data_IF_714936988732
#
_entry.id   IF_714936988732
#
_cell.length_a   1.000
_cell.length_b   1.000
_cell.length_c   1.000
_cell.angle_alpha   90.00
_cell.angle_beta   90.00
_cell.angle_gamma   90.00
#
_symmetry.space_group_name_H-M   'P 1'
#
loop_
_entity.id
_entity.type
_entity.pdbx_description
1 polymer ?
#
# COMPACT_ATOMS: atom_id res chain seq x y z
N UNK A 1 28.88 22.01 -13.13
CA UNK A 1 28.95 20.68 -12.31
C UNK A 1 29.59 20.81 -10.76
N UNK A 2 28.76 21.00 -9.83
CA UNK A 2 29.50 21.18 -8.43
C UNK A 2 29.27 20.00 -8.23
N UNK A 3 30.25 19.21 -6.92
CA UNK A 3 30.23 17.64 -6.50
C UNK A 3 30.49 18.14 -5.12
N UNK A 4 29.28 17.49 -4.53
CA UNK A 4 29.17 17.85 -2.93
C UNK A 4 29.46 15.97 -2.60
N UNK A 5 30.89 16.32 -1.62
CA UNK A 5 31.18 15.64 -0.82
C UNK A 5 31.00 15.27 0.72
N UNK A 6 30.93 14.56 0.97
CA UNK A 6 31.14 14.58 2.52
C UNK A 6 30.74 12.94 3.76
N UNK A 7 30.93 12.80 4.40
CA UNK A 7 30.34 11.66 5.69
C UNK A 7 29.42 11.20 5.40
N UNK A 8 28.93 9.97 5.81
CA UNK A 8 28.05 9.75 5.96
C UNK A 8 26.61 10.33 7.23
N UNK A 9 27.71 11.04 8.25
CA UNK A 9 27.09 11.61 9.66
C UNK A 9 26.74 13.22 8.94
N UNK A 10 27.13 13.90 7.77
CA UNK A 10 27.18 15.13 7.27
C UNK A 10 25.74 15.26 6.62
N UNK A 11 24.59 14.45 6.58
CA UNK A 11 23.83 14.58 5.56
C UNK A 11 23.60 15.91 4.44
N UNK A 12 25.13 15.48 3.19
CA UNK A 12 24.81 15.62 2.48
C UNK A 12 23.90 15.90 1.50
N UNK A 13 22.84 15.10 1.43
CA UNK A 13 21.79 14.86 0.62
C UNK A 13 21.08 16.23 0.30
N UNK A 14 20.95 16.36 1.76
CA UNK A 14 20.05 18.17 2.16
C UNK A 14 20.61 18.50 1.70
N UNK A 15 21.81 19.16 2.09
CA UNK A 15 22.96 20.17 1.22
C UNK A 15 23.18 20.58 -0.24
N UNK A 16 22.98 18.98 -0.88
CA UNK A 16 23.10 18.97 -2.23
C UNK A 16 21.51 19.36 -2.92
N UNK A 17 20.26 19.14 -2.53
CA UNK A 17 19.07 19.48 -2.39
C UNK A 17 18.88 21.02 -2.45
N UNK A 18 19.25 21.51 -1.56
CA UNK A 18 19.00 22.96 -1.32
C UNK A 18 20.45 23.75 -2.55
N UNK A 19 21.22 23.33 -2.77
CA UNK A 19 21.85 23.83 -3.74
C UNK A 19 21.64 23.56 -5.01
N UNK A 20 20.21 22.97 -5.58
CA UNK A 20 19.55 22.61 -6.57
C UNK A 20 18.81 24.43 -7.01
N UNK A 21 19.43 24.71 -7.90
CA UNK A 21 18.48 25.89 -8.47
C UNK A 21 17.06 25.22 -9.36
N UNK A 22 15.95 24.99 -8.82
CA UNK A 22 14.73 24.86 -9.44
C UNK A 22 14.86 25.98 -10.48
N UNK A 23 14.59 25.63 -11.57
CA UNK A 23 14.12 26.13 -13.10
C UNK A 23 13.07 26.36 -13.23
N UNK A 24 12.24 25.22 -12.76
CA UNK A 24 10.79 24.96 -12.82
C UNK A 24 10.04 24.75 -11.32
N UNK A 25 9.25 24.83 -11.48
CA UNK A 25 8.13 24.76 -10.58
C UNK A 25 6.96 23.49 -10.71
N UNK A 26 7.20 22.31 -10.82
CA UNK A 26 5.97 21.69 -11.08
C UNK A 26 5.45 21.52 -10.10
N UNK A 27 4.31 21.28 -9.53
CA UNK A 27 3.32 21.16 -8.55
C UNK A 27 1.96 19.91 -8.71
N UNK A 28 2.12 18.77 -7.94
CA UNK A 28 0.87 18.19 -7.74
C UNK A 28 0.09 18.61 -6.76
N UNK A 29 -1.22 19.34 -7.27
CA UNK A 29 -2.26 19.51 -6.62
C UNK A 29 -3.56 18.09 -6.28
N UNK A 30 -3.58 18.00 -5.37
CA UNK A 30 -4.51 16.74 -4.94
C UNK A 30 -5.61 17.58 -4.36
N UNK A 31 -7.04 16.89 -4.76
CA UNK A 31 -7.86 17.33 -4.67
C UNK A 31 -8.62 16.61 -3.74
N UNK A 32 -9.15 16.34 -2.50
CA UNK A 32 -9.16 15.45 -1.70
C UNK A 32 -11.14 15.56 -1.64
N UNK A 33 -11.30 16.56 -2.32
CA UNK A 33 -13.17 16.76 -2.58
C UNK A 33 -13.40 16.05 -4.11
N UNK A 34 -12.60 16.19 -4.88
CA UNK A 34 -12.84 15.60 -5.77
C UNK A 34 -12.80 13.96 -5.70
N UNK A 35 -11.80 13.58 -5.04
CA UNK A 35 -11.77 12.03 -4.97
C UNK A 35 -13.04 11.49 -3.72
N UNK A 36 -13.38 12.55 -3.21
CA UNK A 36 -15.05 12.41 -2.37
C UNK A 36 -16.10 12.22 -3.07
N UNK A 37 -16.15 12.88 -4.32
CA UNK A 37 -17.08 13.26 -5.37
C UNK A 37 -16.87 12.05 -6.07
N UNK A 38 -16.05 11.45 -6.62
CA UNK A 38 -15.51 10.06 -7.13
C UNK A 38 -15.81 8.70 -6.97
N UNK A 39 -16.01 8.77 -5.66
CA UNK A 39 -16.31 7.65 -4.96
C UNK A 39 -17.81 7.26 -4.39
N UNK A 40 -18.53 8.71 -4.37
CA UNK A 40 -19.80 8.84 -3.94
C UNK A 40 -20.16 8.48 -5.27
N UNK A 41 -19.66 8.79 -6.17
CA UNK A 41 -20.65 8.71 -7.53
C UNK A 41 -20.41 6.99 -7.88
N UNK A 42 -19.60 6.93 -7.79
CA UNK A 42 -19.38 5.19 -8.34
C UNK A 42 -20.22 4.24 -7.13
N UNK A 43 -20.07 4.70 -5.85
CA UNK A 43 -21.20 3.95 -4.88
C UNK A 43 -22.68 4.43 -4.91
N UNK A 44 -23.10 5.46 -5.77
CA UNK A 44 -24.32 5.43 -6.59
C UNK A 44 -24.51 4.73 -7.59
N UNK A 45 -23.85 3.56 -8.72
CA UNK A 45 -24.03 3.28 -9.70
C UNK A 45 -23.70 1.58 -9.82
N UNK A 46 -23.36 1.33 -8.24
CA UNK A 46 -23.37 0.02 -7.64
C UNK A 46 -24.15 -0.85 -6.77
N UNK A 47 -24.41 -2.13 -6.96
CA UNK A 47 -25.37 -2.40 -5.67
C UNK A 47 -24.94 -2.17 -4.65
N UNK A 48 -25.92 -1.86 -3.75
CA UNK A 48 -25.60 -1.87 -2.49
C UNK A 48 -24.75 -3.12 -1.55
N UNK A 49 -24.69 -3.70 -2.05
CA UNK A 49 -23.94 -5.39 -1.89
C UNK A 49 -22.75 -4.91 -2.27
N UNK A 50 -22.14 -4.57 -3.51
CA UNK A 50 -21.02 -4.43 -3.89
C UNK A 50 -19.77 -4.13 -3.00
N UNK A 51 -18.75 -4.56 -2.88
CA UNK A 51 -17.73 -3.73 -2.17
C UNK A 51 -16.65 -3.35 -2.88
N UNK A 52 -16.28 -2.18 -2.40
CA UNK A 52 -15.08 -1.14 -3.04
C UNK A 52 -13.85 -1.80 -2.75
N UNK A 53 -12.59 -2.41 -3.03
CA UNK A 53 -11.75 -2.40 -3.38
C UNK A 53 -10.54 -0.82 -3.84
N UNK A 54 -9.85 -0.67 -2.96
CA UNK A 54 -9.02 0.92 -3.77
C UNK A 54 -7.59 0.09 -3.89
N UNK A 55 -6.88 0.43 -4.37
CA UNK A 55 -5.57 0.30 -5.06
C UNK A 55 -4.74 1.77 -5.12
N UNK A 56 -4.30 1.68 -3.69
CA UNK A 56 -3.43 2.96 -3.14
C UNK A 56 -1.94 2.55 -3.06
N UNK A 57 -1.17 1.70 -3.89
CA UNK A 57 0.21 1.16 -4.65
C UNK A 57 1.05 2.36 -4.46
N UNK A 58 2.31 1.93 -4.84
CA UNK A 58 3.87 3.44 -4.81
C UNK A 58 2.94 4.92 -4.54
N UNK A 59 2.89 4.80 -2.89
CA UNK A 59 2.50 5.86 -2.22
C UNK A 59 1.28 6.57 -2.49
N UNK A 60 0.10 5.87 -2.65
CA UNK A 60 -1.25 5.96 -4.06
C UNK A 60 -0.73 6.74 -4.64
N UNK A 61 0.22 6.51 -5.60
CA UNK A 61 0.64 7.18 -6.92
C UNK A 61 0.82 8.57 -6.51
N UNK A 62 1.77 8.67 -5.77
CA UNK A 62 2.52 9.96 -5.40
C UNK A 62 0.92 11.25 -4.11
N UNK A 63 -0.08 10.49 -3.86
CA UNK A 63 -0.77 11.55 -2.92
C UNK A 63 -0.51 11.02 -1.60
N UNK A 64 0.81 10.28 -1.22
CA UNK A 64 0.78 10.26 0.20
C UNK A 64 0.31 8.43 0.79
N UNK A 65 0.41 7.81 0.72
CA UNK A 65 -0.07 6.28 1.37
C UNK A 65 -0.82 6.48 2.38
N UNK A 66 -0.50 6.77 3.76
CA UNK A 66 -0.93 6.91 5.02
C UNK A 66 -2.34 7.68 4.85
N UNK A 67 -1.80 9.15 4.22
CA UNK A 67 -3.16 10.62 4.41
C UNK A 67 -4.14 9.70 3.45
N UNK A 68 -4.09 9.22 2.47
CA UNK A 68 -5.01 8.30 1.63
C UNK A 68 -5.28 7.10 1.96
N UNK A 69 -5.17 6.66 2.69
CA UNK A 69 -5.79 5.34 3.38
C UNK A 69 -6.24 5.65 4.44
N UNK A 70 -6.01 6.44 5.34
CA UNK A 70 -6.91 7.05 6.34
C UNK A 70 -8.28 8.04 5.85
N UNK A 71 -7.89 8.56 4.60
CA UNK A 71 -8.80 9.09 3.73
C UNK A 71 -10.05 8.37 3.30
N UNK A 72 -9.28 7.31 2.84
CA UNK A 72 -10.34 5.94 2.13
C UNK A 72 -11.07 5.34 3.12
N UNK A 73 -10.63 5.06 3.97
CA UNK A 73 -11.37 4.40 5.38
C UNK A 73 -12.33 5.74 5.97
N UNK A 74 -12.62 6.48 5.76
CA UNK A 74 -13.10 7.86 6.17
C UNK A 74 -14.44 7.38 5.41
N UNK A 75 -14.02 7.86 3.75
CA UNK A 75 -15.39 7.41 3.06
C UNK A 75 -15.87 5.98 3.15
N UNK A 76 -15.43 5.09 3.34
CA UNK A 76 -16.54 3.45 4.05
C UNK A 76 -16.29 3.22 2.98
N UNK A 77 -14.63 3.11 2.02
CA UNK A 77 -14.36 2.07 1.23
C UNK A 77 -14.32 0.61 1.80
N UNK A 78 -14.30 -0.63 1.64
CA UNK A 78 -14.56 -1.63 2.20
C UNK A 78 -13.13 -2.36 1.90
N UNK A 79 -12.53 -1.85 1.41
CA UNK A 79 -10.91 -2.56 1.43
C UNK A 79 -9.43 -1.52 0.60
N UNK A 80 -8.34 -1.63 0.92
CA UNK A 80 -7.43 -1.16 0.53
C UNK A 80 -6.32 -2.31 -0.42
N UNK A 81 -5.83 -1.97 -1.13
CA UNK A 81 -5.00 -2.67 -1.73
C UNK A 81 -3.47 -1.90 -2.23
N UNK A 82 -2.09 -2.93 -1.92
CA UNK A 82 -1.10 -2.44 -2.12
C UNK A 82 -0.23 -3.19 -2.63
N UNK A 83 1.25 -2.96 -3.46
CA UNK A 83 1.84 -4.13 -3.96
C UNK A 83 2.57 -4.89 -3.32
N UNK A 84 3.05 -4.01 -2.11
CA UNK A 84 4.03 -4.97 -1.33
C UNK A 84 3.96 -5.03 0.06
N UNK A 85 4.03 -5.73 0.85
CA UNK A 85 4.23 -6.03 2.53
C UNK A 85 4.28 -4.64 3.08
N UNK A 86 5.43 -4.44 2.93
CA UNK A 86 5.66 -2.84 3.65
C UNK A 86 5.06 -1.40 4.12
N UNK A 87 4.13 -1.83 2.39
CA UNK A 87 3.28 -0.58 2.00
C UNK A 87 2.07 -0.98 2.82
N UNK A 88 1.71 -2.27 3.32
CA UNK A 88 0.82 -2.71 4.26
C UNK A 88 0.87 -2.72 5.48
N UNK A 89 2.30 -2.74 6.09
CA UNK A 89 2.48 -2.45 7.54
C UNK A 89 2.73 -1.09 7.58
N UNK A 90 2.98 -0.03 7.04
CA UNK A 90 3.18 1.11 7.32
C UNK A 90 1.55 2.18 7.41
N UNK A 91 0.57 1.24 6.32
CA UNK A 91 -0.49 1.66 6.53
C UNK A 91 -1.54 0.81 7.95
N UNK A 92 -1.03 0.04 8.54
CA UNK A 92 -1.64 -0.71 9.83
C UNK A 92 -0.71 0.36 11.28
N UNK A 93 1.01 0.21 10.83
CA UNK A 93 1.33 1.18 11.86
C UNK A 93 0.39 2.50 12.29
N UNK A 94 -0.41 3.37 10.95
CA UNK A 94 -0.96 4.27 10.95
C UNK A 94 -2.45 4.33 11.62
N UNK A 95 -2.78 3.07 11.92
CA UNK A 95 -4.03 2.54 12.53
C UNK A 95 -5.03 2.15 11.59
N UNK A 96 -4.89 2.12 10.63
CA UNK A 96 -5.84 1.70 9.36
C UNK A 96 -6.64 0.08 9.83
N UNK A 97 -7.72 -0.01 10.34
CA UNK A 97 -8.32 -1.11 10.46
C UNK A 97 -8.62 -1.78 8.97
N UNK A 98 -9.43 -1.38 7.70
CA UNK A 98 -9.48 -2.21 6.72
C UNK A 98 -8.61 -3.48 6.80
N UNK A 99 -9.56 -4.31 6.24
CA UNK A 99 -8.70 -5.17 4.78
C UNK A 99 -7.86 -4.64 4.34
N UNK A 100 -6.23 -5.45 3.90
CA UNK A 100 -5.62 -4.88 2.91
C UNK A 100 -4.92 -6.18 2.31
N UNK A 101 -5.62 -6.49 0.90
CA UNK A 101 -4.76 -6.64 -0.06
C UNK A 101 -3.36 -6.38 -0.48
N UNK A 102 -2.46 -7.67 -0.10
CA UNK A 102 -1.14 -7.03 -0.81
C UNK A 102 -0.98 -7.83 -1.95
N UNK A 103 -0.69 -7.61 -3.34
CA UNK A 103 -0.46 -8.01 -4.90
C UNK A 103 0.04 -8.85 -4.86
N UNK A 104 2.06 -8.46 -4.25
CA UNK A 104 3.26 -8.95 -4.37
C UNK A 104 3.80 -9.35 -3.06
N UNK A 105 3.43 -10.69 -1.74
CA UNK A 105 3.50 -10.72 -1.01
C UNK A 105 4.99 -12.23 -1.56
N UNK A 106 5.94 -11.43 -0.98
CA UNK A 106 7.24 -12.28 -1.39
C UNK A 106 7.26 -13.47 0.11
N UNK A 107 7.71 -14.56 -0.14
CA UNK A 107 8.16 -15.82 1.21
C UNK A 107 8.49 -15.56 2.21
N UNK A 108 9.49 -14.35 1.95
CA UNK A 108 10.01 -13.80 3.31
C UNK A 108 9.51 -12.62 3.56
N UNK A 109 8.44 -12.12 3.51
CA UNK A 109 7.70 -11.35 4.19
C UNK A 109 6.50 -12.08 4.45
N UNK A 110 6.11 -13.06 4.32
CA UNK A 110 4.44 -13.57 5.14
C UNK A 110 4.86 -13.77 6.37
N UNK A 111 6.09 -13.61 7.20
CA UNK A 111 5.51 -12.88 8.75
C UNK A 111 4.67 -11.96 8.74
N UNK A 112 5.35 -11.13 8.39
CA UNK A 112 4.86 -9.14 8.42
C UNK A 112 3.20 -9.51 8.16
N UNK A 113 3.15 -10.17 6.84
CA UNK A 113 1.73 -10.60 6.46
C UNK A 113 0.52 -11.25 7.52
N UNK A 114 1.36 -11.91 8.54
CA UNK A 114 0.26 -12.36 9.48
C UNK A 114 0.54 -11.62 10.73
N UNK A 115 1.38 -10.91 11.23
CA UNK A 115 1.82 -10.04 11.91
C UNK A 115 0.74 -8.58 12.22
N UNK A 116 0.56 -8.58 10.92
CA UNK A 116 0.18 -7.32 10.35
C UNK A 116 -1.33 -7.45 9.89
N UNK A 117 -1.96 -8.79 9.64
CA UNK A 117 -3.19 -9.32 9.40
C UNK A 117 -3.21 -8.13 8.00
N UNK A 118 -2.36 -8.91 7.06
CA UNK A 118 -2.21 -8.27 5.87
C UNK A 118 -2.56 -9.63 4.93
N UNK A 119 -3.60 -9.21 3.90
CA UNK A 119 -4.13 -10.48 3.05
C UNK A 119 -2.79 -10.51 1.80
N UNK A 120 -2.60 -11.80 1.57
CA UNK A 120 -1.23 -11.56 0.46
C UNK A 120 -2.75 -12.24 -0.84
N UNK A 121 -2.26 -12.02 -1.85
CA UNK A 121 -2.41 -12.57 -3.40
C UNK A 121 -1.57 -13.56 -3.57
N UNK A 122 -1.50 -15.25 -3.71
CA UNK A 122 -0.53 -15.98 -4.12
C UNK A 122 -1.09 -16.47 -5.44
N UNK A 123 -0.41 -16.92 -6.05
CA UNK A 123 -0.30 -16.98 -7.77
C UNK A 123 0.14 -18.54 -7.87
N UNK A 124 0.32 -19.31 -6.59
CA UNK A 124 1.31 -20.82 -7.02
C UNK A 124 0.77 -21.81 -6.00
N UNK A 125 1.24 -23.08 -6.25
CA UNK A 125 1.19 -23.72 -5.00
C UNK A 125 2.31 -23.82 -4.51
N UNK A 126 3.33 -23.31 -5.02
CA UNK A 126 4.61 -23.36 -4.51
C UNK A 126 4.61 -21.99 -2.56
N UNK A 127 3.70 -21.07 -3.12
CA UNK A 127 3.60 -19.75 -2.81
C UNK A 127 2.44 -20.35 -1.46
N UNK A 128 1.72 -20.57 -1.93
CA UNK A 128 0.31 -21.31 -0.94
C UNK A 128 0.93 -22.28 0.35
N UNK A 129 1.72 -23.39 -0.67
CA UNK A 129 2.44 -23.98 0.99
C UNK A 129 3.54 -23.37 1.65
N UNK A 130 4.64 -22.43 1.31
CA UNK A 130 5.29 -21.36 1.83
C UNK A 130 4.54 -21.04 2.96
N UNK A 131 2.99 -20.19 2.55
CA UNK A 131 2.43 -19.59 3.43
C UNK A 131 1.73 -20.45 4.66
N UNK A 132 0.87 -21.82 4.07
CA UNK A 132 0.86 -22.56 5.33
C UNK A 132 1.64 -22.68 6.35
N UNK A 133 3.08 -23.08 5.95
CA UNK A 133 4.14 -23.19 6.48
C UNK A 133 4.48 -22.61 7.60
N UNK A 134 4.36 -21.09 7.10
CA UNK A 134 4.42 -19.84 7.98
C UNK A 134 3.60 -19.78 9.10
N UNK A 135 2.15 -20.02 8.67
CA UNK A 135 0.95 -20.12 9.53
C UNK A 135 1.22 -21.18 10.80
N UNK A 136 1.70 -22.26 10.10
CA UNK A 136 1.97 -23.37 10.98
C UNK A 136 2.90 -23.02 11.95
N UNK A 137 3.81 -22.56 11.27
CA UNK A 137 5.00 -22.04 12.53
C UNK A 137 4.78 -21.25 13.27
N UNK A 138 3.80 -20.35 13.15
CA UNK A 138 3.28 -18.82 13.86
C UNK A 138 1.93 -19.57 14.82
N UNK A 139 1.64 -20.81 14.92
CA UNK A 139 0.49 -21.49 15.60
C UNK A 139 -1.12 -20.45 14.89
N UNK A 140 -1.01 -20.46 13.48
CA UNK A 140 -2.30 -19.28 13.11
C UNK A 140 -2.64 -20.63 12.33
N UNK A 141 -4.53 -19.82 12.12
CA UNK A 141 -4.74 -20.82 11.09
C UNK A 141 -6.34 -20.00 10.71
N UNK A 142 -7.59 -20.38 9.61
CA UNK A 142 -8.08 -19.35 9.34
C UNK A 142 -7.76 -17.97 8.78
N UNK A 143 -6.58 -18.00 8.25
CA UNK A 143 -5.83 -16.48 7.47
C UNK A 143 -6.54 -16.31 6.15
N UNK A 144 -7.15 -15.12 5.96
CA UNK A 144 -7.72 -14.78 4.73
C UNK A 144 -6.42 -14.54 3.53
N UNK A 145 -6.49 -15.34 2.54
CA UNK A 145 -5.81 -15.21 1.48
C UNK A 145 -6.87 -14.63 0.12
N UNK A 146 -5.87 -14.02 -0.71
CA UNK A 146 -6.44 -14.20 -2.11
C UNK A 146 -5.61 -14.84 -3.16
N UNK A 147 -6.76 -15.63 -4.23
CA UNK A 147 -6.13 -16.02 -4.88
C UNK A 147 -5.40 -15.63 -6.78
N UNK A 148 -4.55 -15.29 -7.04
CA UNK A 148 -4.53 -14.61 -8.20
C UNK A 148 -4.26 -15.28 -9.66
N UNK A 149 -5.22 -15.10 -10.27
CA UNK A 149 -5.30 -15.75 -11.58
C UNK A 149 -4.79 -15.39 -12.61
N UNK A 150 -3.76 -15.41 -13.49
CA UNK A 150 -3.16 -15.01 -14.70
C UNK A 150 -4.10 -15.64 -16.25
N UNK A 151 -4.80 -15.19 -16.45
CA UNK A 151 -5.75 -15.09 -17.66
C UNK A 151 -5.58 -14.63 -19.15
N UNK A 152 -4.45 -14.25 -19.08
CA UNK A 152 -4.19 -13.55 -20.50
C UNK A 152 -4.64 -12.27 -20.60
#
# INVERSE_FOLDING_TARGET
MVLVKGTRQANMQEFAVKLKLKKHKTELLIDFSALRNNISSFKKLINPSTKILTMIKSQAYGMGLVKTGLFLEKMGVDYLGVAYVDEGVELRKAGIQLPILVMNAEDSAFSDCIDYNLEPALYSFEQLTAFVHQLIGMNRSGFPIHIKLDTG
#
